data_IF_101382641061
#
_entry.id   IF_101382641061
#
_cell.length_a   1.000
_cell.length_b   1.000
_cell.length_c   1.000
_cell.angle_alpha   90.00
_cell.angle_beta   90.00
_cell.angle_gamma   90.00
#
_symmetry.space_group_name_H-M   'P 1'
#
loop_
_entity.id
_entity.type
_entity.pdbx_description
1 polymer ?
#
# COMPACT_ATOMS: atom_id res chain seq x y z
N UNK A 1 14.36 -68.22 24.75
CA UNK A 1 14.53 -67.20 25.29
C UNK A 1 14.83 -65.77 24.55
N UNK A 2 13.87 -65.02 24.29
CA UNK A 2 14.20 -64.04 23.19
C UNK A 2 14.41 -62.22 23.55
N UNK A 3 15.78 -62.09 22.51
CA UNK A 3 16.45 -60.87 22.70
C UNK A 3 15.90 -59.99 21.87
N UNK A 4 15.24 -59.38 22.68
CA UNK A 4 14.55 -57.98 21.69
C UNK A 4 15.82 -56.99 21.30
N UNK A 5 15.79 -56.98 20.07
CA UNK A 5 16.76 -55.95 19.14
C UNK A 5 15.78 -54.94 18.85
N UNK A 6 15.76 -53.87 19.66
CA UNK A 6 14.82 -52.28 19.35
C UNK A 6 15.85 -51.62 18.28
N UNK A 7 14.91 -52.02 16.82
CA UNK A 7 15.76 -50.78 16.09
C UNK A 7 15.02 -49.45 16.08
N UNK A 8 15.99 -48.37 16.59
CA UNK A 8 15.11 -46.87 16.93
C UNK A 8 15.41 -46.52 14.87
N UNK A 9 13.97 -46.82 14.41
CA UNK A 9 14.29 -45.67 13.48
C UNK A 9 13.82 -43.67 14.04
N UNK A 10 15.03 -43.50 13.26
CA UNK A 10 14.75 -42.28 13.55
C UNK A 10 14.27 -41.60 12.55
N UNK A 11 12.46 -41.44 12.69
CA UNK A 11 12.16 -40.72 11.87
C UNK A 11 12.31 -39.23 11.92
N UNK A 12 12.92 -38.89 10.85
CA UNK A 12 13.20 -37.16 10.62
C UNK A 12 11.96 -36.97 10.26
N UNK A 13 11.48 -36.06 10.46
CA UNK A 13 10.25 -35.34 10.44
C UNK A 13 10.70 -34.24 9.70
N UNK A 14 10.03 -34.65 8.18
CA UNK A 14 10.43 -33.57 7.27
C UNK A 14 8.90 -32.82 7.62
N UNK A 15 9.02 -31.40 8.20
CA UNK A 15 8.29 -30.50 8.36
C UNK A 15 7.86 -30.17 6.79
N UNK A 16 6.91 -30.32 6.22
CA UNK A 16 6.43 -29.59 5.05
C UNK A 16 6.88 -27.94 5.18
N UNK A 17 8.30 -27.63 4.02
CA UNK A 17 7.99 -26.06 4.14
C UNK A 17 6.64 -25.21 3.41
N UNK A 18 6.03 -24.46 4.40
CA UNK A 18 5.18 -23.93 4.08
C UNK A 18 5.48 -22.78 2.70
N UNK A 19 5.68 -23.42 1.75
CA UNK A 19 5.76 -22.55 0.32
C UNK A 19 5.04 -21.35 0.92
N UNK A 20 5.42 -20.14 1.29
CA UNK A 20 4.18 -18.94 1.34
C UNK A 20 4.09 -18.77 -0.38
N UNK A 21 3.00 -18.62 -0.84
CA UNK A 21 2.52 -18.19 -2.07
C UNK A 21 3.65 -17.16 -2.52
N UNK A 22 4.12 -17.24 -3.24
CA UNK A 22 5.26 -16.16 -3.83
C UNK A 22 3.64 -15.37 -4.54
N UNK A 23 3.56 -14.04 -4.25
CA UNK A 23 2.40 -13.26 -4.51
C UNK A 23 2.70 -13.37 -6.59
N UNK A 24 2.00 -13.59 -7.18
CA UNK A 24 2.87 -13.85 -8.49
C UNK A 24 2.34 -12.18 -8.59
N UNK A 25 3.51 -11.81 -8.94
CA UNK A 25 3.61 -10.49 -8.97
C UNK A 25 4.34 -10.41 -11.39
N UNK A 26 2.89 -9.92 -11.62
CA UNK A 26 3.01 -9.24 -12.91
C UNK A 26 3.39 -7.93 -12.55
N UNK A 27 4.31 -7.24 -11.37
CA UNK A 27 4.55 -6.09 -11.79
C UNK A 27 4.89 -5.49 -12.74
N UNK A 28 4.64 -5.66 -14.46
CA UNK A 28 4.96 -5.70 -15.21
C UNK A 28 4.83 -3.82 -14.89
N UNK A 29 5.62 -2.72 -15.15
CA UNK A 29 6.00 -1.47 -15.42
C UNK A 29 4.23 -0.74 -15.21
N UNK A 30 3.93 -0.66 -14.22
CA UNK A 30 2.75 0.27 -14.10
C UNK A 30 2.72 1.38 -14.96
N UNK A 31 1.49 1.42 -15.11
CA UNK A 31 0.51 2.36 -15.66
C UNK A 31 0.74 3.97 -15.43
N UNK A 32 1.15 4.92 -15.52
CA UNK A 32 0.43 5.86 -15.25
C UNK A 32 -1.19 5.93 -14.28
N UNK A 33 -2.03 5.42 -15.27
CA UNK A 33 -3.10 5.30 -14.52
C UNK A 33 -3.11 3.92 -13.47
N UNK A 34 -2.21 3.32 -13.21
CA UNK A 34 -2.65 2.37 -12.12
C UNK A 34 -1.51 3.08 -11.04
N UNK A 35 -0.69 4.15 -11.47
CA UNK A 35 -0.46 5.00 -10.28
C UNK A 35 -1.05 5.91 -9.50
N UNK A 36 -2.07 6.81 -10.81
CA UNK A 36 -2.94 7.30 -10.33
C UNK A 36 -3.83 6.44 -9.11
N UNK A 37 -4.48 5.43 -9.74
CA UNK A 37 -5.19 4.86 -8.80
C UNK A 37 -4.52 4.24 -7.50
N UNK A 38 -3.22 3.97 -7.13
CA UNK A 38 -2.53 3.96 -6.16
C UNK A 38 -2.60 4.99 -4.88
N UNK A 39 -2.32 6.32 -5.78
CA UNK A 39 -2.40 7.88 -4.98
C UNK A 39 -3.45 7.46 -4.16
N UNK A 40 -5.16 7.47 -5.53
CA UNK A 40 -5.91 7.81 -4.28
C UNK A 40 -6.82 7.13 -3.43
N UNK A 41 -5.75 5.29 -3.32
CA UNK A 41 -6.14 4.58 -2.11
C UNK A 41 -5.22 5.37 -1.21
N UNK A 42 -4.33 5.91 -1.15
CA UNK A 42 -3.23 6.61 -0.39
C UNK A 42 -4.21 8.06 0.56
N UNK A 43 -4.64 8.92 -0.45
CA UNK A 43 -5.28 10.02 -0.17
C UNK A 43 -6.49 10.14 0.47
N UNK A 44 -7.59 8.75 0.09
CA UNK A 44 -8.17 8.69 0.60
C UNK A 44 -8.59 8.03 2.09
N UNK A 45 -6.98 7.26 2.56
CA UNK A 45 -6.92 6.20 3.67
C UNK A 45 -6.49 7.74 4.04
N UNK A 46 -5.32 8.57 3.78
CA UNK A 46 -5.13 9.67 4.93
C UNK A 46 -6.71 10.66 4.94
N UNK A 47 -7.37 11.13 4.44
CA UNK A 47 -8.71 11.91 4.63
C UNK A 47 -9.40 11.22 5.80
N UNK A 48 -9.01 9.79 5.63
CA UNK A 48 -10.21 8.79 6.91
C UNK A 48 -9.28 9.06 7.75
N UNK A 49 -8.06 9.10 7.85
CA UNK A 49 -7.53 8.71 9.24
C UNK A 49 -7.55 10.28 10.26
N UNK A 50 -7.41 11.36 9.05
CA UNK A 50 -7.32 12.71 9.89
C UNK A 50 -8.81 12.65 10.50
N UNK A 51 -10.42 12.50 9.40
CA UNK A 51 -11.11 12.75 10.39
C UNK A 51 -11.63 11.28 11.51
N UNK A 52 -11.12 10.58 11.46
CA UNK A 52 -10.79 9.68 12.71
C UNK A 52 -10.30 10.25 13.57
N UNK A 53 -9.65 11.03 13.62
CA UNK A 53 -8.46 11.26 14.46
C UNK A 53 -7.80 12.61 14.21
N UNK A 54 -8.68 13.47 15.19
CA UNK A 54 -8.83 14.53 14.76
C UNK A 54 -7.28 15.32 15.75
N UNK A 55 -6.88 14.54 16.57
CA UNK A 55 -5.89 14.69 17.01
C UNK A 55 -3.90 14.85 16.52
N UNK A 56 -4.15 14.20 15.43
CA UNK A 56 -3.55 14.35 14.25
C UNK A 56 -3.41 15.27 13.28
N UNK A 57 -4.73 16.24 12.83
CA UNK A 57 -4.32 17.24 12.04
C UNK A 57 -4.00 18.31 12.56
N UNK A 58 -4.42 18.25 14.72
CA UNK A 58 -3.74 19.17 15.20
C UNK A 58 -2.11 19.78 15.30
N UNK A 59 -1.49 17.80 14.90
CA UNK A 59 -0.05 18.02 14.98
C UNK A 59 0.87 18.89 13.13
N UNK A 60 -0.24 17.81 12.74
CA UNK A 60 0.38 18.24 11.46
C UNK A 60 0.05 19.86 10.56
N UNK A 61 -0.78 20.54 11.92
CA UNK A 61 -1.04 22.14 11.57
C UNK A 61 -0.05 22.95 12.11
N UNK A 62 0.86 22.47 13.05
CA UNK A 62 1.96 22.70 13.71
C UNK A 62 3.29 23.29 12.88
N UNK A 63 3.88 24.41 12.91
CA UNK A 63 4.82 24.41 11.83
C UNK A 63 4.65 25.69 10.63
N UNK A 64 5.31 26.02 9.92
CA UNK A 64 5.22 26.85 8.73
C UNK A 64 4.50 26.30 7.39
N UNK A 65 3.11 26.04 7.17
CA UNK A 65 2.63 25.27 5.95
C UNK A 65 1.63 24.69 6.78
N UNK A 66 1.62 24.17 7.95
CA UNK A 66 0.76 22.85 8.40
C UNK A 66 -0.75 23.24 8.55
N UNK A 67 -1.36 24.57 8.19
CA UNK A 67 -2.91 25.05 8.36
C UNK A 67 -3.25 24.59 6.71
N UNK A 68 -2.45 24.77 5.95
CA UNK A 68 -3.09 24.16 4.28
C UNK A 68 -2.90 22.91 3.93
N UNK A 69 -2.23 21.75 5.04
CA UNK A 69 -1.98 20.67 5.11
C UNK A 69 -3.58 19.87 4.88
N UNK A 70 -4.10 20.19 5.81
CA UNK A 70 -5.80 19.54 6.51
C UNK A 70 -6.19 20.09 5.34
N UNK A 71 -7.01 21.02 4.63
CA UNK A 71 -7.62 21.32 3.21
C UNK A 71 -7.04 20.46 2.53
N UNK A 72 -5.46 20.62 2.06
CA UNK A 72 -5.24 19.86 0.52
C UNK A 72 -5.61 18.10 1.23
N UNK A 73 -5.45 17.72 2.08
CA UNK A 73 -5.42 16.08 3.02
C UNK A 73 -7.03 15.65 2.34
N UNK A 74 -7.93 16.84 2.70
CA UNK A 74 -9.19 16.75 2.47
C UNK A 74 -9.89 16.41 1.08
N UNK A 75 -8.85 17.57 0.31
CA UNK A 75 -9.75 17.64 -1.25
C UNK A 75 -9.30 16.47 -1.76
N UNK A 76 -7.50 16.26 -1.87
CA UNK A 76 -7.05 14.89 -2.16
C UNK A 76 -8.22 13.44 -1.75
N UNK A 77 -8.30 13.54 -0.81
CA UNK A 77 -8.98 12.47 0.06
C UNK A 77 -10.67 12.32 -1.23
N UNK A 78 -11.58 13.15 -1.32
CA UNK A 78 -12.41 13.79 -2.11
C UNK A 78 -12.02 13.33 -3.62
N UNK A 79 -10.88 13.34 -4.33
CA UNK A 79 -10.37 13.50 -5.49
C UNK A 79 -10.39 12.39 -5.87
N UNK A 80 -9.56 11.11 -4.60
CA UNK A 80 -8.84 9.92 -4.71
C UNK A 80 -10.80 9.09 -4.69
N UNK A 81 -11.62 9.65 -3.68
CA UNK A 81 -12.96 8.43 -4.04
C UNK A 81 -13.46 9.19 -5.44
N UNK A 82 -13.45 9.92 -6.07
CA UNK A 82 -14.09 9.89 -7.40
C UNK A 82 -12.91 9.12 -8.12
N UNK A 83 -11.83 8.70 -8.15
CA UNK A 83 -11.17 7.96 -9.01
C UNK A 83 -11.39 6.60 -8.55
N UNK A 84 -11.95 6.86 -7.77
CA UNK A 84 -11.70 4.62 -7.31
C UNK A 84 -13.28 4.88 -7.55
N UNK A 85 -13.87 5.01 -7.73
CA UNK A 85 -15.17 5.07 -7.86
C UNK A 85 -15.28 4.44 -9.19
N UNK A 86 -14.42 5.40 -9.99
CA UNK A 86 -14.99 5.48 -11.92
C UNK A 86 -13.59 4.29 -11.73
N UNK A 87 -12.67 3.82 -11.17
CA UNK A 87 -12.11 2.69 -11.85
C UNK A 87 -12.89 1.17 -10.94
N UNK A 88 -13.07 1.31 -9.98
CA UNK A 88 -14.30 0.21 -10.00
C UNK A 88 -15.53 0.29 -10.99
N UNK A 89 -16.32 1.46 -11.21
CA UNK A 89 -17.22 1.09 -12.38
C UNK A 89 -16.97 0.52 -13.42
N UNK A 90 -15.58 1.10 -14.29
CA UNK A 90 -14.97 0.74 -15.43
C UNK A 90 -14.45 -0.58 -15.30
N UNK A 91 -13.99 -0.88 -14.56
CA UNK A 91 -13.15 -2.11 -13.76
C UNK A 91 -14.63 -3.38 -14.06
N UNK A 92 -15.89 -2.91 -13.16
CA UNK A 92 -17.11 -3.70 -13.12
C UNK A 92 -17.68 -4.07 -14.49
N UNK A 93 -17.64 -2.87 -15.29
CA UNK A 93 -17.84 -3.04 -17.17
C UNK A 93 -16.86 -4.09 -17.87
N UNK A 94 -15.53 -4.61 -17.23
CA UNK A 94 -15.02 -5.39 -17.84
C UNK A 94 -15.03 -6.92 -17.27
N UNK A 95 -15.77 -6.81 -16.12
CA UNK A 95 -16.19 -8.23 -15.91
C UNK A 95 -15.54 -8.28 -14.31
N UNK A 96 -14.64 -7.10 -13.98
CA UNK A 96 -13.46 -7.43 -12.63
C UNK A 96 -14.27 -7.41 -11.29
N UNK A 97 -14.36 -7.91 -10.61
CA UNK A 97 -14.41 -7.63 -8.96
C UNK A 97 -14.26 -6.74 -8.49
N UNK A 98 -14.57 -5.81 -7.64
CA UNK A 98 -14.52 -4.58 -6.95
C UNK A 98 -13.19 -4.93 -5.96
N UNK A 99 -13.16 -6.04 -5.58
CA UNK A 99 -11.98 -6.35 -4.85
C UNK A 99 -10.65 -6.63 -5.42
N UNK A 100 -10.32 -6.83 -6.93
CA UNK A 100 -9.55 -6.98 -7.39
C UNK A 100 -8.87 -5.90 -8.18
N UNK A 101 -10.07 -5.08 -8.57
CA UNK A 101 -9.32 -3.38 -8.90
C UNK A 101 -8.95 -2.62 -7.39
N UNK A 102 -9.40 -2.95 -6.33
CA UNK A 102 -8.66 -2.50 -5.40
C UNK A 102 -7.40 -2.78 -4.83
N UNK A 103 -7.37 -4.17 -5.13
CA UNK A 103 -6.17 -5.20 -4.74
C UNK A 103 -5.31 -4.00 -5.76
N UNK A 104 -5.33 -3.98 -7.19
CA UNK A 104 -4.85 -3.72 -7.72
C UNK A 104 -4.04 -2.36 -7.38
N UNK A 105 -4.58 -1.46 -6.88
CA UNK A 105 -4.31 0.15 -6.47
C UNK A 105 -3.80 -0.28 -4.71
N UNK A 106 -3.76 -0.87 -4.24
CA UNK A 106 -2.74 -1.09 -3.13
C UNK A 106 -1.60 -1.68 -3.62
N UNK A 107 -1.79 -2.63 -4.31
CA UNK A 107 -0.37 -3.15 -4.86
C UNK A 107 0.59 -1.83 -5.42
N UNK A 108 -0.10 -0.79 -6.35
CA UNK A 108 0.59 -0.15 -7.66
C UNK A 108 0.95 0.89 -6.04
N UNK A 109 0.21 1.55 -4.85
CA UNK A 109 1.04 2.58 -3.66
C UNK A 109 2.18 1.90 -3.38
N UNK A 110 2.08 0.00 -2.88
CA UNK A 110 3.12 -0.28 -2.34
C UNK A 110 4.20 -0.45 -3.10
N UNK A 111 4.30 -0.62 -3.83
CA UNK A 111 5.16 -0.30 -5.25
C UNK A 111 5.90 0.45 -5.11
N UNK A 112 4.89 1.94 -6.31
CA UNK A 112 5.56 3.31 -5.38
C UNK A 112 6.13 3.75 -4.30
N UNK A 113 6.00 2.71 -3.10
CA UNK A 113 6.21 3.16 -1.87
C UNK A 113 7.36 2.23 -1.89
N UNK A 114 7.95 1.18 -1.82
CA UNK A 114 9.01 0.06 -2.18
C UNK A 114 9.98 0.64 -2.93
N UNK A 115 9.65 0.82 -3.95
CA UNK A 115 10.46 2.02 -5.41
C UNK A 115 11.16 3.15 -5.06
N UNK A 116 10.51 4.19 -4.42
CA UNK A 116 10.89 5.55 -3.55
C UNK A 116 12.35 5.07 -3.45
N UNK A 117 13.11 6.68 -4.07
CA UNK A 117 14.64 6.62 -3.72
C UNK A 117 14.70 6.87 -2.19
N UNK A 118 15.48 6.42 -1.45
CA UNK A 118 16.13 6.53 -0.22
C UNK A 118 17.55 6.57 -0.06
N UNK A 119 17.92 7.48 0.64
CA UNK A 119 19.32 7.96 0.96
C UNK A 119 19.75 8.22 2.15
N UNK A 120 18.77 7.94 3.18
CA UNK A 120 18.71 7.19 4.79
C UNK A 120 18.57 5.89 5.02
N UNK A 121 18.50 5.59 6.33
CA UNK A 121 18.15 4.27 6.63
C UNK A 121 17.85 4.58 8.26
N UNK A 122 17.25 3.59 9.07
CA UNK A 122 16.35 3.31 9.73
C UNK A 122 15.04 3.71 10.11
N UNK A 123 14.76 4.90 11.04
CA UNK A 123 13.25 5.07 11.03
C UNK A 123 13.17 6.77 10.19
N UNK A 124 14.05 7.49 9.62
CA UNK A 124 14.44 8.42 8.84
C UNK A 124 14.20 7.93 7.27
N UNK A 125 14.70 6.26 6.78
CA UNK A 125 14.36 5.88 5.39
C UNK A 125 12.75 5.92 5.53
N UNK A 126 11.84 5.27 6.61
CA UNK A 126 10.95 5.50 6.38
C UNK A 126 9.61 6.58 5.95
N UNK A 127 10.51 7.81 6.59
CA UNK A 127 9.97 9.36 6.77
C UNK A 127 10.24 10.17 5.16
N UNK A 128 11.61 9.35 4.38
CA UNK A 128 11.90 9.79 3.02
C UNK A 128 10.85 8.67 2.32
N UNK A 129 10.96 7.90 2.41
CA UNK A 129 9.59 6.81 1.62
C UNK A 129 8.07 7.87 1.57
N UNK A 130 7.78 7.86 2.72
CA UNK A 130 6.74 8.47 2.87
C UNK A 130 6.37 9.79 2.32
N UNK A 131 7.52 10.72 2.23
CA UNK A 131 7.20 11.90 1.46
C UNK A 131 7.58 11.87 0.22
N UNK A 132 8.51 10.53 -0.02
CA UNK A 132 8.94 10.90 -1.78
C UNK A 132 7.61 10.39 -2.26
N UNK A 133 6.70 8.89 -1.29
CA UNK A 133 5.45 8.57 -1.78
C UNK A 133 4.21 9.94 -2.24
N UNK A 134 4.36 10.80 -0.97
CA UNK A 134 2.99 11.60 -1.23
C UNK A 134 3.48 12.67 -2.35
N UNK A 135 5.30 13.15 -2.12
CA UNK A 135 5.29 14.23 -3.24
C UNK A 135 4.69 13.55 -4.49
N UNK A 136 5.40 12.47 -5.11
CA UNK A 136 5.05 11.55 -6.06
C UNK A 136 3.48 11.74 -6.29
N UNK A 137 3.20 11.32 -5.82
CA UNK A 137 0.84 11.30 -5.42
C UNK A 137 0.34 12.18 -5.65
N UNK A 138 1.09 13.79 -4.89
CA UNK A 138 0.52 14.78 -5.52
C UNK A 138 0.54 15.32 -6.57
N UNK A 139 1.76 15.04 -7.27
CA UNK A 139 2.43 15.65 -9.33
C UNK A 139 1.36 14.40 -9.89
N UNK A 140 1.01 13.15 -9.79
CA UNK A 140 0.47 12.73 -10.42
C UNK A 140 -0.88 12.87 -10.64
N UNK A 141 -1.82 13.39 -9.61
CA UNK A 141 -3.16 13.60 -9.71
C UNK A 141 -3.25 14.89 -9.99
N UNK A 142 -2.33 15.90 -9.97
CA UNK A 142 -2.26 17.54 -10.73
C UNK A 142 -2.25 17.36 -11.97
N UNK A 143 -1.74 15.88 -12.93
CA UNK A 143 -1.50 15.75 -14.11
C UNK A 143 -3.03 15.97 -15.12
#
# INVERSE_FOLDING_TARGET
MLHLIFAAALASSTTPAVTKPAADSPITAQTKTDQKFGCAVLFVGADEVIRRNPGILAKLSEGDGGKAVAPLLKMMGVSGEAILNSAIAEGTARGEKPSDVYRRAVSSMASMMIDAPVTKTGDEANEERGMALFTNCLSLMNE
#
